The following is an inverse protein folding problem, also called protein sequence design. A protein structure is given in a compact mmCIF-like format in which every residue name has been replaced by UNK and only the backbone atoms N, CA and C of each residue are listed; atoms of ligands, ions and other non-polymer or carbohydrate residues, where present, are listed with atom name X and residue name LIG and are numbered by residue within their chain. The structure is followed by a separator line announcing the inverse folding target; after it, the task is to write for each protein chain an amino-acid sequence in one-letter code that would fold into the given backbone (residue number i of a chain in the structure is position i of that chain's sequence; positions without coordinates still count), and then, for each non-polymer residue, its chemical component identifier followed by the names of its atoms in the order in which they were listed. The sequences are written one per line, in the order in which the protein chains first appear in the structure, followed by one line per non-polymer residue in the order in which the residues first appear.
data_IF_028646703946
#
_entry.id   IF_028646703946
#
_cell.length_a   1.000
_cell.length_b   1.000
_cell.length_c   1.000
_cell.angle_alpha   90.00
_cell.angle_beta   90.00
_cell.angle_gamma   90.00
#
_symmetry.space_group_name_H-M   'P 1'
#
loop_
_entity.id
_entity.type
_entity.pdbx_description
1 polymer ?
#
# COMPACT_ATOMS: atom_id res chain seq x y z
N UNK A 1 31.11 22.86 -8.56
CA UNK A 1 31.01 22.65 -7.32
C UNK A 1 29.52 23.15 -7.55
N UNK A 2 28.27 22.16 -7.16
CA UNK A 2 27.36 22.33 -6.95
C UNK A 2 26.91 21.26 -5.79
N UNK A 3 26.71 21.44 -4.64
CA UNK A 3 26.28 20.80 -4.00
C UNK A 3 25.22 20.99 -4.28
N UNK A 4 24.13 20.22 -4.78
CA UNK A 4 22.84 20.52 -4.77
C UNK A 4 22.18 19.85 -3.34
N UNK A 5 21.95 21.10 -2.22
CA UNK A 5 21.68 20.92 -1.39
C UNK A 5 19.93 19.96 -0.75
N UNK A 6 19.99 18.75 -0.97
CA UNK A 6 18.26 18.58 -0.58
C UNK A 6 17.90 19.10 -0.13
N UNK A 7 17.10 19.81 0.24
CA UNK A 7 16.41 20.89 0.92
C UNK A 7 15.51 19.37 1.53
N UNK A 8 15.31 18.90 2.45
CA UNK A 8 14.56 17.66 2.71
C UNK A 8 13.17 18.14 2.66
N UNK A 9 12.39 17.74 1.89
CA UNK A 9 11.04 18.00 1.54
C UNK A 9 10.10 17.76 3.08
N UNK A 10 9.80 18.80 2.99
CA UNK A 10 9.11 18.85 4.79
C UNK A 10 7.84 17.69 4.40
N UNK A 11 7.70 17.07 5.88
CA UNK A 11 6.99 15.54 5.72
C UNK A 11 5.27 16.61 6.15
N UNK A 12 4.37 15.64 6.27
CA UNK A 12 3.22 16.11 6.29
C UNK A 12 2.59 16.57 7.84
N UNK A 13 3.56 15.71 8.94
CA UNK A 13 3.58 16.52 9.86
C UNK A 13 4.25 17.72 10.43
N UNK A 14 5.38 17.90 9.41
CA UNK A 14 6.14 19.59 9.65
C UNK A 14 5.22 20.05 8.73
N UNK A 15 4.69 20.25 7.68
CA UNK A 15 3.74 21.01 7.08
C UNK A 15 2.33 21.56 8.10
N UNK A 16 1.89 20.82 9.07
CA UNK A 16 0.49 20.88 10.05
C UNK A 16 1.33 22.06 10.96
N UNK A 17 2.51 21.42 11.31
CA UNK A 17 2.95 22.51 12.76
C UNK A 17 3.76 23.81 12.06
N UNK A 18 3.84 23.78 10.67
CA UNK A 18 4.35 25.44 10.23
C UNK A 18 2.55 25.59 10.18
N UNK A 19 1.58 25.11 9.98
CA UNK A 19 0.04 25.73 9.61
C UNK A 19 -0.21 26.12 10.78
N UNK A 20 0.39 26.22 12.24
CA UNK A 20 -0.10 26.38 13.36
C UNK A 20 0.41 27.80 13.77
N UNK A 21 1.55 27.84 13.02
CA UNK A 21 2.23 29.49 13.12
C UNK A 21 0.79 30.46 13.27
N UNK A 22 0.90 31.24 14.25
CA UNK A 22 0.17 32.50 13.72
C UNK A 22 0.56 33.62 13.22
N UNK A 23 1.96 33.65 12.23
CA UNK A 23 1.70 34.44 11.66
C UNK A 23 1.58 34.75 10.40
N UNK A 24 1.14 33.42 9.74
CA UNK A 24 0.94 32.84 8.65
C UNK A 24 -0.28 34.15 7.83
N UNK A 25 0.32 34.82 6.91
CA UNK A 25 -0.64 35.21 5.78
C UNK A 25 -1.78 33.96 5.32
N UNK A 26 -2.70 35.17 5.04
CA UNK A 26 -4.07 34.24 4.55
C UNK A 26 -3.51 33.45 2.82
N UNK A 27 -2.55 34.25 2.53
CA UNK A 27 -1.56 33.47 1.31
C UNK A 27 -0.83 32.10 1.37
N UNK A 28 0.19 32.25 2.15
CA UNK A 28 0.86 31.17 2.71
C UNK A 28 -0.10 30.10 3.45
N UNK A 29 -1.19 30.37 4.21
CA UNK A 29 -1.65 29.36 4.80
C UNK A 29 -2.59 28.46 3.74
N UNK A 30 -2.93 29.21 2.97
CA UNK A 30 -3.35 28.64 1.19
C UNK A 30 -2.09 27.75 0.89
N UNK A 31 -1.13 28.05 0.80
CA UNK A 31 -0.07 27.10 0.08
C UNK A 31 0.11 26.14 0.91
N UNK A 32 0.37 26.34 1.92
CA UNK A 32 1.20 24.92 2.63
C UNK A 32 -0.27 23.83 3.19
N UNK A 33 -1.60 24.77 3.09
CA UNK A 33 -2.28 23.63 3.15
C UNK A 33 -2.86 22.36 1.51
N UNK A 34 -2.40 22.92 0.68
CA UNK A 34 -2.12 22.40 -0.69
C UNK A 34 -0.86 21.41 -0.65
N UNK A 35 0.11 22.13 0.15
CA UNK A 35 1.69 21.42 0.61
C UNK A 35 0.98 20.23 1.08
N UNK A 36 0.36 20.13 2.40
CA UNK A 36 0.31 19.13 3.16
C UNK A 36 -1.13 17.84 2.54
N UNK A 37 -1.72 18.56 2.12
CA UNK A 37 -2.52 17.75 1.32
C UNK A 37 -2.21 16.42 -0.02
N UNK A 38 -1.01 17.54 -0.80
CA UNK A 38 -0.07 16.95 -1.46
C UNK A 38 0.72 15.90 -0.86
N UNK A 39 1.57 16.28 0.23
CA UNK A 39 2.34 15.08 0.91
C UNK A 39 1.69 13.97 1.56
N UNK A 40 0.24 14.06 1.97
CA UNK A 40 -0.59 13.33 2.83
C UNK A 40 -0.99 11.77 1.42
N UNK A 41 -1.64 12.43 0.52
CA UNK A 41 -1.43 11.55 -1.08
C UNK A 41 -0.29 11.22 -1.72
N UNK A 42 0.58 11.36 -1.07
CA UNK A 42 2.04 11.06 -1.27
C UNK A 42 2.42 9.51 -0.78
N UNK A 43 2.29 10.18 0.76
CA UNK A 43 2.67 8.85 1.98
C UNK A 43 1.43 8.00 1.86
N UNK A 44 0.65 8.44 1.36
CA UNK A 44 -1.02 7.39 1.21
C UNK A 44 -0.36 6.24 0.43
N UNK A 45 -0.24 7.16 -0.92
CA UNK A 45 0.33 6.23 -1.75
C UNK A 45 1.99 5.11 -1.90
N UNK A 46 2.62 5.61 -1.11
CA UNK A 46 3.83 5.10 -0.89
C UNK A 46 3.40 3.80 0.44
N UNK A 47 2.52 4.39 1.24
CA UNK A 47 2.34 3.31 1.98
C UNK A 47 1.36 2.20 1.50
N UNK A 48 0.07 2.31 0.55
CA UNK A 48 -0.15 1.46 -0.30
C UNK A 48 0.46 0.74 -1.30
N UNK A 49 1.72 1.35 -1.92
CA UNK A 49 3.04 0.93 -2.42
C UNK A 49 3.66 -0.47 -1.97
N UNK A 50 3.99 0.43 -1.01
CA UNK A 50 5.09 -0.39 0.36
C UNK A 50 4.55 -1.95 0.81
N UNK A 51 2.85 -1.71 1.17
CA UNK A 51 1.89 -2.31 1.43
C UNK A 51 0.78 -2.85 0.25
N UNK A 52 2.24 -3.86 -0.99
CA UNK A 52 0.99 -4.59 -1.12
C UNK A 52 0.03 -5.70 -0.83
N UNK A 53 -1.20 -6.11 -1.49
CA UNK A 53 -2.07 -6.67 -0.45
C UNK A 53 -1.37 -7.96 -0.43
N UNK A 54 -1.94 -8.61 0.62
CA UNK A 54 -1.06 -10.06 0.76
C UNK A 54 -1.50 -10.99 -0.45
N UNK A 55 -0.86 -10.71 -1.76
CA UNK A 55 -0.65 -11.37 -2.73
C UNK A 55 -0.19 -12.94 -2.04
N UNK A 56 0.47 -13.39 -1.37
CA UNK A 56 0.73 -14.33 -0.73
C UNK A 56 0.32 -15.30 0.01
N UNK A 57 -1.30 -14.73 1.07
CA UNK A 57 -1.89 -15.23 1.38
C UNK A 57 -3.26 -15.65 -0.17
N UNK A 58 -2.59 -14.82 -1.12
CA UNK A 58 -4.25 -15.05 -2.26
C UNK A 58 -3.65 -16.52 -2.91
N UNK A 59 -2.17 -16.13 -3.32
CA UNK A 59 -1.67 -17.69 -3.74
C UNK A 59 -1.30 -18.57 -3.29
N UNK A 60 -1.32 -18.58 -1.63
CA UNK A 60 -1.38 -19.72 -0.41
C UNK A 60 -2.66 -20.25 -0.81
N UNK A 61 -3.88 -19.69 -1.14
CA UNK A 61 -5.19 -20.37 -1.01
C UNK A 61 -5.91 -20.95 -2.09
N UNK A 62 -5.12 -20.15 -3.13
CA UNK A 62 -5.37 -20.49 -4.70
C UNK A 62 -4.84 -21.97 -4.41
N UNK A 63 -3.00 -22.02 -4.50
CA UNK A 63 -2.49 -23.43 -4.08
C UNK A 63 -3.31 -24.36 -3.49
N UNK A 64 -3.70 -24.44 -2.35
CA UNK A 64 -4.57 -25.00 -1.23
C UNK A 64 -5.66 -25.64 -2.03
N UNK A 65 -6.55 -24.58 -2.80
CA UNK A 65 -7.70 -25.21 -3.33
C UNK A 65 -7.71 -26.09 -5.05
N UNK A 66 -6.51 -25.47 -5.25
CA UNK A 66 -5.54 -26.42 -6.65
C UNK A 66 -5.49 -28.02 -5.88
N UNK A 67 -4.24 -28.17 -4.62
CA UNK A 67 -4.44 -29.11 -4.26
C UNK A 67 -5.47 -30.31 -3.79
N UNK A 68 -6.56 -29.61 -3.30
CA UNK A 68 -8.32 -29.85 -3.04
C UNK A 68 -8.83 -30.46 -3.99
N UNK A 69 -9.16 -30.00 -5.10
CA UNK A 69 -9.58 -30.76 -6.30
C UNK A 69 -8.37 -31.48 -6.99
N UNK A 70 -7.79 -31.82 -7.16
CA UNK A 70 -6.60 -32.48 -7.90
C UNK A 70 -7.24 -33.93 -7.09
N UNK A 71 -6.82 -33.79 -5.37
CA UNK A 71 -7.09 -35.04 -5.11
C UNK A 71 -8.78 -35.47 -4.69
N UNK A 72 -9.40 -34.32 -4.75
CA UNK A 72 -11.00 -34.90 -4.97
C UNK A 72 -11.12 -35.43 -6.48
N UNK A 73 -10.53 -35.22 -7.13
CA UNK A 73 -10.65 -35.87 -8.76
C UNK A 73 -9.93 -37.11 -8.74
N UNK A 74 -8.75 -37.48 -8.71
CA UNK A 74 -7.66 -38.44 -8.35
C UNK A 74 -8.63 -39.34 -7.15
N UNK A 75 -9.60 -39.14 -6.36
CA UNK A 75 -10.15 -40.07 -5.61
C UNK A 75 -11.16 -40.35 -6.54
N UNK A 76 -11.56 -40.04 -7.08
CA UNK A 76 -12.80 -39.79 -7.91
C UNK A 76 -12.58 -40.88 -9.01
N UNK A 77 -11.53 -40.62 -9.52
CA UNK A 77 -11.03 -41.65 -10.67
C UNK A 77 -10.30 -43.21 -9.81
N UNK A 78 -9.64 -43.36 -8.79
CA UNK A 78 -9.67 -44.25 -8.30
C UNK A 78 -10.67 -45.31 -7.01
N UNK A 79 -11.84 -44.20 -6.76
CA UNK A 79 -13.12 -44.93 -6.14
C UNK A 79 -14.24 -45.20 -7.06
N UNK A 80 -14.22 -44.67 -8.36
CA UNK A 80 -14.85 -44.86 -9.26
C UNK A 80 -14.70 -46.25 -10.62
N UNK A 81 -13.39 -46.92 -9.85
CA UNK A 81 -13.41 -47.94 -10.45
C UNK A 81 -12.79 -49.27 -9.63
N UNK A 82 -13.03 -49.40 -8.52
CA UNK A 82 -13.25 -50.59 -7.40
C UNK A 82 -14.69 -50.48 -7.59
N UNK A 83 -15.61 -51.25 -8.17
CA UNK A 83 -16.29 -52.36 -7.99
C UNK A 83 -15.89 -53.71 -7.07
N UNK A 84 -15.87 -53.89 -5.69
CA UNK A 84 -15.73 -54.80 -5.13
C UNK A 84 -16.76 -54.81 -4.53
#
# INVERSE_FOLDING_TARGET
MAASETTPRPTHAQLLEMLEAPDLTRRERRELQRMARFQKRVETWEHRRANPAPAKLHRAVITLLMMAACLWVLWLLLGGGAPA
#
